data_IF_018973063308
#
_entry.id   IF_018973063308
#
_cell.length_a   1.000
_cell.length_b   1.000
_cell.length_c   1.000
_cell.angle_alpha   90.00
_cell.angle_beta   90.00
_cell.angle_gamma   90.00
#
_symmetry.space_group_name_H-M   'P 1'
#
loop_
_entity.id
_entity.type
_entity.pdbx_description
1 polymer ?
#
# COMPACT_ATOMS: atom_id res chain seq x y z
N UNK A 1 -11.15 -11.97 26.98
CA UNK A 1 -10.92 -11.31 26.13
C UNK A 1 -9.44 -10.66 26.70
N UNK A 2 -8.69 -11.06 25.70
CA UNK A 2 -7.17 -10.94 26.05
C UNK A 2 -6.56 -9.27 25.87
N UNK A 3 -6.77 -8.17 26.71
CA UNK A 3 -6.08 -6.64 25.97
C UNK A 3 -5.21 -7.30 24.91
N UNK A 4 -5.05 -6.31 23.54
CA UNK A 4 -4.38 -6.07 22.80
C UNK A 4 -2.93 -5.76 23.45
N UNK A 5 -2.15 -6.65 22.95
CA UNK A 5 -0.44 -6.25 23.34
C UNK A 5 -0.34 -4.85 22.73
N UNK A 6 0.05 -4.03 23.39
CA UNK A 6 0.49 -2.35 22.59
C UNK A 6 2.06 -2.37 22.40
N UNK A 7 1.93 -2.31 21.19
CA UNK A 7 3.22 -2.52 20.32
C UNK A 7 4.38 -2.14 21.19
N UNK A 8 5.42 -2.67 21.07
CA UNK A 8 6.49 -1.81 22.26
C UNK A 8 7.11 -0.46 21.75
N UNK A 9 7.04 -0.47 20.44
CA UNK A 9 7.96 0.86 19.80
C UNK A 9 6.71 1.80 19.85
N UNK A 10 5.43 1.88 20.36
CA UNK A 10 4.46 3.06 20.04
C UNK A 10 4.45 3.05 21.73
N UNK A 11 4.50 1.99 22.33
CA UNK A 11 4.03 2.14 24.06
C UNK A 11 5.60 3.05 24.37
N UNK A 12 6.74 3.26 24.11
CA UNK A 12 7.54 4.34 24.32
C UNK A 12 7.50 5.77 23.74
N UNK A 13 6.83 5.96 22.62
CA UNK A 13 6.12 7.13 22.56
C UNK A 13 4.95 7.70 23.31
N UNK A 14 4.47 6.63 23.53
CA UNK A 14 3.12 7.50 24.16
C UNK A 14 3.45 7.75 26.12
N UNK A 15 4.50 7.16 26.40
CA UNK A 15 5.25 7.00 27.68
C UNK A 15 5.85 8.51 27.57
N UNK A 16 6.87 8.89 27.09
CA UNK A 16 7.26 10.33 26.70
C UNK A 16 6.55 11.16 26.69
N UNK A 17 5.50 10.92 25.74
CA UNK A 17 4.62 12.19 25.13
C UNK A 17 3.67 12.66 26.67
N UNK A 18 3.49 11.32 28.03
CA UNK A 18 3.29 11.71 28.65
C UNK A 18 4.33 12.08 30.27
N UNK A 19 5.69 12.52 29.42
CA UNK A 19 6.68 12.89 30.20
C UNK A 19 6.80 14.78 29.96
N UNK A 20 7.30 15.01 28.39
CA UNK A 20 7.31 16.51 27.99
C UNK A 20 7.24 16.11 26.70
N UNK A 21 6.66 17.58 25.92
CA UNK A 21 6.53 17.56 24.65
C UNK A 21 8.36 17.77 23.97
N UNK A 22 9.33 17.69 24.67
CA UNK A 22 10.62 17.49 24.10
C UNK A 22 11.07 15.82 24.29
N UNK A 23 10.48 15.17 25.20
CA UNK A 23 10.79 13.81 25.06
C UNK A 23 10.12 13.12 24.26
N UNK A 24 8.60 13.56 23.80
CA UNK A 24 7.93 13.26 23.10
C UNK A 24 8.42 13.31 21.59
N UNK A 25 8.96 15.05 21.60
CA UNK A 25 9.29 15.12 20.00
C UNK A 25 10.62 14.06 19.98
N UNK A 26 11.61 13.91 20.77
CA UNK A 26 13.02 13.03 20.72
C UNK A 26 12.17 11.73 20.22
N UNK A 27 11.39 10.96 21.28
CA UNK A 27 11.44 9.57 21.07
C UNK A 27 10.31 9.41 19.72
N UNK A 28 9.61 10.24 19.27
CA UNK A 28 8.94 10.11 18.05
C UNK A 28 10.40 10.33 16.78
N UNK A 29 11.24 11.24 16.64
CA UNK A 29 12.62 11.49 15.80
C UNK A 29 13.20 10.02 16.05
N UNK A 30 13.42 9.58 16.99
CA UNK A 30 14.44 8.18 16.98
C UNK A 30 13.09 6.74 16.51
N UNK A 31 11.92 7.07 16.54
CA UNK A 31 10.80 5.95 15.67
C UNK A 31 10.86 6.42 14.38
N UNK A 32 10.63 7.64 13.86
CA UNK A 32 11.01 7.96 12.41
C UNK A 32 12.37 7.36 11.86
N UNK A 33 13.28 7.96 12.43
CA UNK A 33 14.81 7.68 11.91
C UNK A 33 14.90 6.32 11.75
N UNK A 34 15.06 5.50 12.78
CA UNK A 34 15.38 4.21 13.47
C UNK A 34 14.63 3.33 12.66
N UNK A 35 13.28 3.47 12.34
CA UNK A 35 12.18 2.23 12.17
C UNK A 35 11.66 2.80 11.15
N UNK A 36 10.65 3.68 11.16
CA UNK A 36 9.87 4.12 9.46
C UNK A 36 10.96 4.37 8.65
N UNK A 37 11.58 5.56 8.40
CA UNK A 37 11.83 5.13 7.32
C UNK A 37 12.78 4.22 6.40
N UNK A 38 13.36 3.23 6.89
CA UNK A 38 13.96 1.83 6.36
C UNK A 38 13.16 1.06 5.92
N UNK A 39 11.85 0.98 6.94
CA UNK A 39 10.33 0.35 6.40
C UNK A 39 9.78 1.27 5.08
N UNK A 40 9.67 2.09 5.02
CA UNK A 40 9.09 2.80 4.27
C UNK A 40 9.82 3.00 2.65
N UNK A 41 11.27 3.53 3.15
CA UNK A 41 12.21 2.75 1.81
C UNK A 41 12.00 1.45 1.01
N UNK A 42 11.62 0.63 2.33
CA UNK A 42 12.06 -1.19 1.53
C UNK A 42 10.74 -1.62 0.94
N UNK A 43 8.90 -1.00 1.28
CA UNK A 43 8.22 -0.62 0.84
C UNK A 43 7.87 -0.20 -0.63
N UNK A 44 8.61 1.46 -0.93
CA UNK A 44 8.36 2.22 -1.76
C UNK A 44 9.16 1.62 -3.23
N UNK A 45 10.70 1.03 -2.60
CA UNK A 45 11.34 0.71 -3.66
C UNK A 45 10.76 -0.61 -4.16
N UNK A 46 9.87 -1.62 -3.39
CA UNK A 46 9.45 -3.08 -3.92
C UNK A 46 8.24 -2.42 -4.81
N UNK A 47 7.26 -1.60 -4.17
CA UNK A 47 6.44 -1.01 -5.45
C UNK A 47 6.49 -0.37 -6.53
N UNK A 48 7.06 0.47 -6.31
CA UNK A 48 7.98 2.07 -7.35
C UNK A 48 9.18 0.82 -7.97
N UNK A 49 9.63 0.03 -8.24
CA UNK A 49 10.70 -0.84 -9.20
C UNK A 49 10.59 -0.03 -10.46
N UNK A 50 11.62 0.07 -10.71
CA UNK A 50 11.55 0.83 -12.36
C UNK A 50 11.06 2.80 -12.27
N UNK A 51 10.32 2.70 -11.29
CA UNK A 51 10.37 4.70 -10.84
C UNK A 51 11.75 5.14 -10.48
N UNK A 52 11.93 6.36 -11.13
CA UNK A 52 13.37 7.04 -11.05
C UNK A 52 13.44 7.43 -9.37
N UNK A 53 14.48 7.69 -9.13
CA UNK A 53 14.50 7.47 -7.44
C UNK A 53 14.20 9.20 -6.80
N UNK A 54 14.08 10.34 -7.70
CA UNK A 54 13.62 11.36 -7.29
C UNK A 54 12.34 11.13 -7.00
N UNK A 55 11.20 10.03 -7.61
CA UNK A 55 9.72 10.04 -7.61
C UNK A 55 9.80 9.31 -6.03
N UNK A 56 10.74 8.33 -6.13
CA UNK A 56 10.54 7.56 -4.94
C UNK A 56 11.01 8.28 -3.61
N UNK A 57 11.60 9.66 -4.06
CA UNK A 57 11.89 10.32 -3.02
C UNK A 57 10.69 11.34 -2.13
N UNK A 58 10.37 11.69 -3.63
CA UNK A 58 9.06 12.19 -3.34
C UNK A 58 7.75 11.30 -2.41
N UNK A 59 7.35 10.06 -2.64
CA UNK A 59 6.93 9.64 -1.88
C UNK A 59 7.35 9.16 -0.71
N UNK A 60 8.44 8.93 -0.59
CA UNK A 60 8.78 8.89 0.68
C UNK A 60 9.02 10.16 1.56
N UNK A 61 9.33 11.25 1.21
CA UNK A 61 9.30 12.62 1.94
C UNK A 61 7.41 12.96 2.47
N UNK A 62 6.43 12.33 1.22
CA UNK A 62 5.42 12.52 1.44
C UNK A 62 4.73 11.56 2.71
N UNK A 63 4.89 10.58 2.96
CA UNK A 63 4.82 9.47 3.82
C UNK A 63 5.52 9.72 5.09
N UNK A 64 6.15 10.24 5.12
CA UNK A 64 7.26 10.14 6.43
C UNK A 64 6.35 11.70 7.25
N UNK A 65 5.84 12.79 6.30
CA UNK A 65 4.82 13.36 6.54
C UNK A 65 3.78 13.27 7.33
N UNK A 66 3.27 12.89 6.34
CA UNK A 66 1.89 12.07 7.43
C UNK A 66 1.68 10.79 8.22
N UNK A 67 3.09 10.35 7.79
CA UNK A 67 3.28 9.33 9.16
C UNK A 67 3.82 10.26 10.33
N UNK A 68 4.47 10.95 10.58
CA UNK A 68 4.74 12.12 11.91
C UNK A 68 3.38 12.70 12.16
N UNK A 69 2.54 13.30 11.39
CA UNK A 69 1.00 13.25 12.40
C UNK A 69 0.66 12.82 12.67
N UNK A 70 0.01 11.57 12.01
CA UNK A 70 -0.66 10.72 12.43
C UNK A 70 0.26 10.40 14.05
N UNK A 71 1.03 9.95 13.89
CA UNK A 71 2.30 9.70 14.97
C UNK A 71 1.64 10.29 16.59
N UNK A 72 1.84 11.87 16.02
CA UNK A 72 1.30 12.44 16.97
C UNK A 72 0.04 12.57 17.28
N UNK A 73 -0.73 12.86 16.66
CA UNK A 73 -1.82 12.52 17.04
C UNK A 73 -2.90 11.65 17.99
N UNK A 74 -1.89 10.30 17.25
CA UNK A 74 -1.96 8.97 18.86
C UNK A 74 -1.47 9.67 19.64
N UNK A 75 -0.43 10.14 19.83
CA UNK A 75 0.41 10.32 20.97
C UNK A 75 -0.45 11.20 21.63
N UNK A 76 -0.96 11.96 21.39
CA UNK A 76 -1.69 12.80 22.13
C UNK A 76 -3.16 12.48 22.43
N UNK A 77 -3.14 11.19 22.38
CA UNK A 77 -4.35 10.28 22.81
C UNK A 77 -5.93 10.89 21.60
N UNK A 78 -5.81 10.78 21.00
CA UNK A 78 -6.91 11.16 19.62
C UNK A 78 -7.33 9.76 19.34
N UNK A 79 -8.49 9.62 19.91
CA UNK A 79 -9.12 8.41 19.83
C UNK A 79 -9.40 8.30 18.06
N UNK A 80 -9.83 9.02 17.48
CA UNK A 80 -9.89 8.54 15.63
C UNK A 80 -8.38 7.80 15.28
N UNK A 81 -7.84 7.77 15.71
CA UNK A 81 -6.61 7.24 15.37
C UNK A 81 -6.24 6.12 16.13
N UNK A 82 -6.23 4.96 15.90
CA UNK A 82 -6.24 3.38 16.23
C UNK A 82 -4.63 2.62 15.63
N UNK A 83 -3.46 2.75 16.36
CA UNK A 83 -2.03 2.09 15.35
C UNK A 83 -2.11 0.77 16.39
N UNK A 84 -2.44 -0.18 15.78
CA UNK A 84 -2.28 -1.74 16.84
C UNK A 84 -0.94 -2.18 16.00
N UNK A 85 -0.38 -1.97 15.39
CA UNK A 85 0.86 -2.23 14.82
C UNK A 85 1.82 -1.43 14.22
N UNK A 86 2.43 -0.76 14.66
CA UNK A 86 3.84 0.19 14.24
C UNK A 86 4.06 -0.14 13.01
N UNK A 87 4.89 -1.38 12.60
CA UNK A 87 5.18 -1.54 11.42
C UNK A 87 4.30 -1.86 10.20
N UNK A 88 3.09 -2.29 10.92
CA UNK A 88 1.78 -2.63 9.81
C UNK A 88 1.52 -1.47 9.29
N UNK A 89 0.82 -0.58 10.36
CA UNK A 89 0.71 0.67 9.70
C UNK A 89 1.68 1.63 8.80
N UNK A 90 2.99 1.70 8.96
CA UNK A 90 4.27 2.14 8.20
C UNK A 90 4.22 1.63 7.15
N UNK A 91 4.11 0.35 6.66
CA UNK A 91 4.44 -0.41 5.63
C UNK A 91 3.07 0.01 4.93
N UNK A 92 1.61 -0.17 5.29
CA UNK A 92 0.37 0.49 4.89
C UNK A 92 0.52 1.73 4.85
N UNK A 93 1.35 2.68 4.90
CA UNK A 93 1.15 4.59 5.20
C UNK A 93 2.10 4.48 3.41
N UNK A 94 3.31 3.49 4.00
CA UNK A 94 3.91 3.55 2.21
C UNK A 94 3.20 3.37 1.20
N UNK A 95 2.60 1.91 1.27
CA UNK A 95 1.89 1.48 -0.22
C UNK A 95 1.04 2.40 -0.40
N UNK A 96 -0.01 2.76 0.20
CA UNK A 96 -0.69 3.89 0.36
C UNK A 96 -0.39 5.26 -0.53
N UNK A 97 0.82 6.02 -0.20
CA UNK A 97 1.64 6.81 -0.99
C UNK A 97 2.00 6.62 -2.47
N UNK A 98 2.47 5.49 -2.44
CA UNK A 98 2.59 4.51 -3.54
C UNK A 98 1.38 4.52 -4.59
N UNK A 99 0.70 4.17 -4.43
CA UNK A 99 -0.91 4.08 -5.18
C UNK A 99 -1.76 5.39 -5.58
N UNK A 100 -1.46 6.46 -4.33
CA UNK A 100 -1.43 7.51 -4.80
C UNK A 100 -0.85 8.28 -5.18
N UNK A 101 0.21 7.87 -5.52
CA UNK A 101 0.92 9.00 -6.77
C UNK A 101 0.95 8.29 -7.96
N UNK A 102 1.56 6.56 -7.90
CA UNK A 102 0.39 6.10 -9.62
C UNK A 102 -0.90 6.33 -9.47
N UNK A 103 -1.94 6.82 -9.32
CA UNK A 103 -3.21 7.53 -9.55
C UNK A 103 -2.94 8.91 -9.88
N UNK A 104 -2.05 9.48 -9.48
CA UNK A 104 -1.87 10.61 -9.83
C UNK A 104 -1.02 10.79 -10.89
N UNK A 105 -0.79 9.76 -11.49
CA UNK A 105 0.73 10.10 -12.44
C UNK A 105 0.02 9.56 -13.72
N UNK A 106 -0.91 8.17 -13.20
CA UNK A 106 -1.57 7.98 -14.63
C UNK A 106 -3.14 7.92 -14.45
N UNK A 107 -3.71 8.58 -14.86
CA UNK A 107 -5.12 8.65 -14.56
C UNK A 107 -6.16 8.26 -15.51
N UNK A 108 -5.73 8.04 -16.76
CA UNK A 108 -6.20 7.37 -17.52
C UNK A 108 -6.18 5.36 -17.34
N UNK A 109 -4.91 5.23 -16.76
CA UNK A 109 -5.41 3.92 -16.52
C UNK A 109 -5.95 3.50 -15.27
N UNK A 110 -6.01 4.32 -14.20
CA UNK A 110 -7.09 4.47 -13.05
C UNK A 110 -8.57 4.30 -13.59
N UNK A 111 -9.27 5.46 -14.10
CA UNK A 111 -9.93 5.66 -15.13
C UNK A 111 -10.20 3.81 -15.79
N UNK A 112 -9.36 3.37 -16.74
CA UNK A 112 -9.71 2.25 -17.31
C UNK A 112 -10.09 0.85 -16.36
N UNK A 113 -9.19 1.08 -15.15
CA UNK A 113 -9.47 -0.04 -14.18
C UNK A 113 -10.79 -0.18 -13.71
N UNK A 114 -11.55 1.73 -12.93
CA UNK A 114 -12.60 1.50 -12.59
C UNK A 114 -13.43 1.12 -13.81
N UNK A 115 -13.63 1.42 -14.52
CA UNK A 115 -14.50 1.17 -15.74
C UNK A 115 -14.53 -0.73 -15.95
N UNK A 116 -13.73 -1.04 -16.01
CA UNK A 116 -13.06 -2.67 -16.23
C UNK A 116 -13.95 -3.59 -15.14
N UNK A 117 -13.69 -2.96 -13.82
CA UNK A 117 -14.40 -3.16 -12.49
C UNK A 117 -15.80 -2.99 -12.39
N UNK A 118 -15.95 -2.25 -13.33
CA UNK A 118 -17.47 -1.42 -13.09
C UNK A 118 -18.25 -2.41 -14.12
N UNK A 119 -17.95 -2.74 -15.07
CA UNK A 119 -18.17 -3.84 -16.19
C UNK A 119 -18.19 -5.24 -15.48
N UNK A 120 -17.27 -5.80 -14.94
CA UNK A 120 -17.43 -6.85 -14.53
C UNK A 120 -18.03 -7.03 -13.17
N UNK A 121 -18.91 -6.22 -12.83
CA UNK A 121 -19.65 -6.67 -11.47
C UNK A 121 -20.91 -6.03 -12.16
N UNK A 122 -21.18 -5.72 -13.31
CA UNK A 122 -22.97 -5.20 -13.86
C UNK A 122 -23.42 -5.99 -14.81
N UNK A 123 -22.28 -6.44 -15.72
CA UNK A 123 -22.76 -7.46 -16.86
C UNK A 123 -22.63 -8.80 -16.57
N UNK A 124 -24.08 -9.33 -17.00
CA UNK A 124 -24.27 -10.88 -16.44
C UNK A 124 -23.30 -11.54 -17.04
N UNK A 125 -23.00 -11.52 -17.87
CA UNK A 125 -21.78 -12.35 -18.70
C UNK A 125 -20.53 -12.71 -18.37
N UNK A 126 -20.38 -11.37 -17.28
CA UNK A 126 -18.48 -11.30 -16.76
C UNK A 126 -18.52 -11.51 -15.13
N UNK A 127 -17.64 -12.11 -14.37
CA UNK A 127 -17.37 -11.84 -13.32
C UNK A 127 -16.13 -12.09 -12.77
N UNK A 128 -16.24 -10.95 -11.23
CA UNK A 128 -14.65 -11.20 -10.98
C UNK A 128 -14.80 -12.12 -9.64
N UNK A 129 -13.53 -12.58 -9.66
CA UNK A 129 -13.35 -13.69 -8.11
C UNK A 129 -12.25 -14.04 -7.65
N UNK A 130 -12.29 -14.23 -6.02
CA UNK A 130 -10.49 -14.83 -6.00
C UNK A 130 -10.70 -16.00 -6.35
N UNK A 131 -9.46 -15.99 -7.04
CA UNK A 131 -8.49 -17.46 -6.50
C UNK A 131 -8.41 -18.14 -5.44
N UNK A 132 -7.72 -19.45 -5.91
CA UNK A 132 -7.14 -20.18 -4.41
C UNK A 132 -5.71 -19.21 -4.14
N UNK A 133 -5.09 -18.37 -5.15
CA UNK A 133 -4.02 -18.00 -4.60
C UNK A 133 -4.07 -16.55 -3.83
N UNK A 134 -5.43 -16.20 -3.49
CA UNK A 134 -5.66 -15.26 -2.86
C UNK A 134 -6.19 -13.78 -4.56
N UNK A 135 -5.45 -14.00 -5.26
CA UNK A 135 -5.52 -13.66 -6.32
C UNK A 135 -6.94 -13.00 -7.41
N UNK A 136 -7.40 -12.21 -7.72
CA UNK A 136 -8.33 -12.06 -7.94
C UNK A 136 -8.31 -12.41 -9.72
N UNK A 137 -9.34 -12.58 -9.92
CA UNK A 137 -9.58 -13.50 -11.42
C UNK A 137 -10.61 -12.55 -12.24
N UNK A 138 -10.65 -12.65 -13.20
CA UNK A 138 -11.81 -11.90 -14.09
C UNK A 138 -12.12 -12.78 -15.42
N UNK A 139 -13.16 -12.88 -15.64
CA UNK A 139 -13.44 -13.77 -17.29
C UNK A 139 -15.12 -13.87 -17.44
N UNK A 140 -15.40 -14.99 -17.91
CA UNK A 140 -17.18 -14.98 -17.83
C UNK A 140 -17.71 -15.95 -16.83
N UNK A 141 -18.53 -15.19 -16.41
CA UNK A 141 -19.68 -15.67 -15.22
C UNK A 141 -19.53 -17.37 -15.02
N UNK A 142 -19.86 -18.01 -16.33
CA UNK A 142 -19.65 -19.65 -16.31
C UNK A 142 -18.31 -20.39 -16.43
N UNK A 143 -16.96 -19.36 -16.09
CA UNK A 143 -15.93 -19.97 -15.74
C UNK A 143 -15.63 -20.00 -13.98
N UNK A 144 -16.49 -19.21 -13.34
CA UNK A 144 -16.47 -19.09 -11.60
C UNK A 144 -16.52 -20.71 -11.46
N UNK A 145 -17.07 -21.42 -11.85
CA UNK A 145 -16.90 -22.66 -11.38
C UNK A 145 -16.20 -24.17 -11.87
N UNK A 146 -15.42 -23.23 -12.98
CA UNK A 146 -14.78 -24.24 -13.36
C UNK A 146 -13.32 -24.46 -12.67
N UNK A 147 -13.16 -25.63 -12.03
CA UNK A 147 -11.38 -26.17 -11.65
C UNK A 147 -11.19 -26.43 -12.51
N UNK A 148 -10.16 -25.40 -12.92
CA UNK A 148 -8.83 -25.29 -13.72
C UNK A 148 -8.07 -26.58 -13.06
N UNK A 149 -8.28 -27.71 -13.63
CA UNK A 149 -6.78 -28.77 -13.32
C UNK A 149 -5.81 -27.95 -13.92
N UNK A 150 -4.75 -28.23 -12.77
CA UNK A 150 -3.59 -27.25 -13.11
C UNK A 150 -3.15 -27.69 -14.45
N UNK A 151 -3.02 -26.64 -15.26
CA UNK A 151 -2.33 -26.38 -16.11
C UNK A 151 -1.33 -25.27 -16.15
N UNK A 152 -0.31 -25.33 -16.77
CA UNK A 152 1.04 -24.48 -17.36
C UNK A 152 0.38 -23.00 -17.42
N UNK A 153 0.51 -22.48 -16.16
CA UNK A 153 0.16 -21.26 -16.54
C UNK A 153 0.56 -20.35 -17.94
N UNK A 154 -0.31 -19.65 -18.86
CA UNK A 154 1.08 -18.82 -19.11
C UNK A 154 0.74 -17.58 -18.51
N UNK A 155 1.89 -17.48 -17.52
CA UNK A 155 2.37 -16.24 -17.09
C UNK A 155 2.19 -14.83 -17.76
N UNK A 156 0.76 -14.87 -17.91
CA UNK A 156 0.45 -13.15 -17.67
C UNK A 156 0.28 -12.76 -16.96
N UNK A 157 0.92 -13.01 -16.00
CA UNK A 157 1.04 -11.63 -15.01
C UNK A 157 1.09 -10.62 -15.89
N UNK A 158 -0.13 -10.12 -15.50
CA UNK A 158 -0.08 -8.64 -15.51
C UNK A 158 0.87 -7.74 -14.70
N UNK A 159 1.79 -8.03 -14.67
CA UNK A 159 2.98 -7.58 -13.96
C UNK A 159 2.89 -6.06 -14.52
N UNK A 160 2.82 -4.93 -13.53
CA UNK A 160 3.24 -3.97 -13.65
C UNK A 160 4.69 -3.48 -14.52
N UNK A 161 5.23 -3.78 -15.06
CA UNK A 161 6.28 -3.63 -16.26
C UNK A 161 6.28 -3.71 -17.13
N UNK A 162 5.98 -3.05 -18.13
CA UNK A 162 6.77 -2.59 -19.58
C UNK A 162 5.88 -1.69 -19.96
N UNK A 163 6.28 -0.66 -20.10
CA UNK A 163 5.55 -0.11 -20.76
C UNK A 163 5.58 -0.16 -22.41
N UNK A 164 4.85 -0.51 -23.17
CA UNK A 164 5.66 -1.15 -24.32
C UNK A 164 6.30 0.19 -24.93
N UNK A 165 7.47 0.52 -25.74
CA UNK A 165 8.28 1.08 -26.11
C UNK A 165 7.39 1.43 -27.89
N UNK A 166 7.29 2.97 -28.03
CA UNK A 166 6.61 2.98 -29.61
C UNK A 166 7.07 2.48 -30.70
N UNK A 167 8.17 1.76 -30.74
CA UNK A 167 8.43 1.07 -31.85
C UNK A 167 7.59 -0.60 -31.92
N UNK A 168 6.97 -1.03 -30.85
CA UNK A 168 5.97 -2.03 -30.72
C UNK A 168 4.99 -2.02 -32.16
N UNK A 169 4.42 -1.13 -32.33
CA UNK A 169 3.33 -0.40 -32.63
C UNK A 169 3.63 -0.02 -34.85
N UNK A 170 4.10 -0.44 -34.92
CA UNK A 170 4.64 -0.65 -36.51
C UNK A 170 4.65 -2.07 -36.80
N UNK A 171 3.21 -2.15 -37.16
CA UNK A 171 2.62 -3.40 -38.59
C UNK A 171 1.13 -3.02 -38.66
#
# INVERSE_FOLDING_TARGET
MSAPVADPLLAGLRAAAGTSPAEASEALGRLLIGEAAPLLWRTIRSQLAGVPVADQEEVHSAALLRLTEKLQQWAAGDPEVEIESFRAYVAATGANGCRAWLRARHPERTRLQNQLRYLLRHDPDLALWEGRDGGMLCGLATWRERTFAGADRPATTIGTSATPQPRDLAL
#
